data_IF_039566516415
#
_entry.id   IF_039566516415
#
_cell.length_a   1.000
_cell.length_b   1.000
_cell.length_c   1.000
_cell.angle_alpha   90.00
_cell.angle_beta   90.00
_cell.angle_gamma   90.00
#
_symmetry.space_group_name_H-M   'P 1'
#
loop_
_entity.id
_entity.type
_entity.pdbx_description
1 polymer ?
#
# COMPACT_ATOMS: atom_id res chain seq x y z
N UNK A 1 21.35 0.20 -8.18
CA UNK A 1 21.24 -0.19 -9.55
C UNK A 1 20.62 -1.45 -9.48
N UNK A 2 19.77 -2.48 -10.32
CA UNK A 2 19.18 -3.45 -9.66
C UNK A 2 19.87 -4.66 -10.24
N UNK A 3 20.00 -5.93 -9.27
CA UNK A 3 20.49 -6.74 -9.28
C UNK A 3 20.06 -7.62 -10.11
N UNK A 4 20.18 -8.77 -10.67
CA UNK A 4 19.93 -9.93 -10.83
C UNK A 4 18.75 -10.58 -9.85
N UNK A 5 17.48 -11.16 -10.40
CA UNK A 5 16.71 -11.51 -9.63
C UNK A 5 15.97 -10.65 -8.20
N UNK A 6 16.61 -9.26 -8.05
CA UNK A 6 15.91 -8.76 -7.15
C UNK A 6 14.36 -8.41 -7.41
N UNK A 7 13.86 -8.87 -6.35
CA UNK A 7 12.25 -8.62 -6.18
C UNK A 7 11.85 -7.43 -5.34
N UNK A 8 12.26 -7.08 -4.05
CA UNK A 8 12.18 -5.64 -3.23
C UNK A 8 12.82 -4.70 -4.61
N UNK A 9 12.81 -3.24 -3.79
CA UNK A 9 13.00 -1.64 -4.39
C UNK A 9 14.64 -2.01 -4.38
N UNK A 10 14.94 -1.19 -5.32
CA UNK A 10 16.60 -0.92 -4.73
C UNK A 10 16.83 -0.32 -3.38
N UNK A 11 18.05 -0.31 -2.97
CA UNK A 11 18.55 0.06 -1.43
C UNK A 11 18.60 1.70 -1.81
N UNK A 12 17.94 2.64 -0.85
CA UNK A 12 17.76 4.18 -0.94
C UNK A 12 18.96 4.76 -0.79
N UNK A 13 18.93 5.61 -1.47
CA UNK A 13 20.29 6.65 -1.15
C UNK A 13 20.26 7.81 -1.30
N UNK A 14 19.03 8.34 -0.87
CA UNK A 14 18.25 9.44 -0.25
C UNK A 14 17.42 9.24 1.37
N UNK A 15 17.19 10.11 2.35
CA UNK A 15 16.00 9.53 3.09
C UNK A 15 15.02 10.10 2.99
N UNK A 16 14.52 10.39 1.99
CA UNK A 16 13.16 10.21 1.32
C UNK A 16 12.97 8.64 0.89
N UNK A 17 13.49 8.34 0.27
CA UNK A 17 13.89 6.86 -0.29
C UNK A 17 13.25 5.86 0.70
N UNK A 18 13.90 6.12 1.80
CA UNK A 18 14.28 5.20 2.91
C UNK A 18 12.71 5.13 3.65
N UNK A 19 11.93 6.78 3.87
CA UNK A 19 10.69 6.70 4.30
C UNK A 19 9.51 5.92 3.32
N UNK A 20 9.51 5.96 1.85
CA UNK A 20 9.13 5.26 0.65
C UNK A 20 9.53 3.56 0.91
N UNK A 21 10.40 3.46 1.32
CA UNK A 21 10.44 2.06 1.79
C UNK A 21 9.95 1.24 2.75
N UNK A 22 9.79 2.23 3.95
CA UNK A 22 9.05 1.64 5.15
C UNK A 22 7.49 2.33 5.03
N UNK A 23 7.24 3.09 4.33
CA UNK A 23 5.93 2.59 3.48
C UNK A 23 5.41 1.69 2.91
N UNK A 24 6.03 1.15 2.10
CA UNK A 24 5.58 0.22 1.33
C UNK A 24 5.50 -0.80 1.92
N UNK A 25 6.74 -1.46 2.94
CA UNK A 25 6.35 -2.49 3.92
C UNK A 25 5.54 -2.44 4.69
N UNK A 26 4.99 -0.67 5.15
CA UNK A 26 3.73 -1.07 6.28
C UNK A 26 2.31 -1.38 5.25
N UNK A 27 2.56 -0.96 4.33
CA UNK A 27 0.77 -1.01 3.07
C UNK A 27 0.97 -2.68 2.42
N UNK A 28 2.32 -3.25 2.45
CA UNK A 28 2.51 -4.82 2.01
C UNK A 28 2.05 -5.27 3.07
N UNK A 29 2.52 -5.28 4.04
CA UNK A 29 1.86 -5.57 5.10
C UNK A 29 0.49 -5.89 5.63
N UNK A 30 -0.14 -4.56 5.44
CA UNK A 30 -1.53 -4.91 4.90
C UNK A 30 -2.49 -5.32 4.13
N UNK A 31 -2.07 -5.18 2.67
CA UNK A 31 -2.25 -6.03 1.99
C UNK A 31 -2.50 -7.57 1.98
N UNK A 32 -1.09 -8.14 2.72
CA UNK A 32 -0.94 -9.28 2.30
C UNK A 32 -2.14 -10.46 3.57
N UNK A 33 -2.28 -9.27 4.83
CA UNK A 33 -3.03 -9.86 5.67
C UNK A 33 -4.70 -9.61 5.31
N UNK A 34 -5.01 -8.55 4.09
CA UNK A 34 -6.59 -8.44 3.66
C UNK A 34 -6.26 -9.83 2.95
N UNK A 35 -5.51 -9.89 1.86
CA UNK A 35 -5.67 -10.92 1.20
C UNK A 35 -5.95 -12.52 1.45
N UNK A 36 -5.18 -12.44 2.95
CA UNK A 36 -5.28 -13.95 3.73
C UNK A 36 -6.33 -14.23 4.15
N UNK A 37 -7.23 -12.95 5.04
CA UNK A 37 -8.14 -13.00 5.12
C UNK A 37 -9.61 -13.62 4.44
N UNK A 38 -9.39 -12.89 2.93
CA UNK A 38 -10.67 -13.18 2.33
C UNK A 38 -10.14 -14.37 1.68
N UNK A 39 -9.07 -15.12 1.18
CA UNK A 39 -8.54 -16.29 0.67
C UNK A 39 -8.83 -17.67 2.00
N UNK A 40 -8.78 -17.23 3.24
CA UNK A 40 -9.36 -18.13 4.73
C UNK A 40 -11.10 -18.08 4.18
N UNK A 41 -11.59 -17.14 4.20
CA UNK A 41 -13.23 -16.92 4.07
C UNK A 41 -13.44 -17.72 3.10
N UNK A 42 -12.79 -17.59 1.44
CA UNK A 42 -13.27 -18.13 0.23
C UNK A 42 -13.21 -20.09 0.64
N UNK A 43 -12.23 -20.50 1.28
CA UNK A 43 -11.82 -21.87 1.74
C UNK A 43 -12.80 -22.44 2.49
N UNK A 44 -13.05 -21.39 3.65
CA UNK A 44 -14.31 -21.76 4.59
C UNK A 44 -15.43 -21.95 4.28
N UNK A 45 -16.13 -20.81 3.06
CA UNK A 45 -17.08 -21.38 2.69
C UNK A 45 -17.66 -22.26 1.41
N UNK A 46 -15.99 -22.70 1.06
CA UNK A 46 -16.27 -24.29 0.23
C UNK A 46 -16.58 -24.82 0.47
N UNK A 47 -15.92 -25.32 2.11
CA UNK A 47 -15.74 -26.32 3.04
C UNK A 47 -17.08 -26.61 4.01
N UNK A 48 -18.28 -25.48 3.67
CA UNK A 48 -18.96 -25.47 5.03
C UNK A 48 -20.29 -26.71 4.50
N UNK A 49 -20.46 -27.58 4.78
CA UNK A 49 -21.57 -28.19 4.66
C UNK A 49 -22.49 -27.79 5.11
N UNK A 50 -23.31 -27.39 6.21
CA UNK A 50 -24.11 -26.35 6.55
C UNK A 50 -24.81 -25.48 5.51
N UNK A 51 -26.01 -25.94 5.16
CA UNK A 51 -26.90 -24.81 4.36
C UNK A 51 -27.96 -23.54 5.04
N UNK A 52 -27.75 -22.82 4.79
CA UNK A 52 -28.43 -21.58 4.95
C UNK A 52 -29.14 -21.26 3.97
N UNK A 53 -30.48 -20.85 3.21
CA UNK A 53 -31.10 -20.25 2.42
C UNK A 53 -31.53 -18.93 2.52
N UNK A 54 -32.15 -18.53 3.62
CA UNK A 54 -33.01 -17.14 4.49
C UNK A 54 -32.15 -15.99 4.17
N UNK A 55 -30.42 -16.36 4.73
CA UNK A 55 -29.62 -15.12 4.68
C UNK A 55 -29.96 -14.26 3.66
N UNK A 56 -30.72 -13.68 3.66
CA UNK A 56 -30.07 -12.95 2.13
C UNK A 56 -29.76 -11.02 2.59
N UNK A 57 -29.82 -11.12 3.78
CA UNK A 57 -29.02 -9.32 4.04
C UNK A 57 -29.27 -9.58 5.95
N UNK A 58 -27.90 -8.66 6.64
CA UNK A 58 -27.55 -8.57 7.67
C UNK A 58 -26.82 -7.41 7.75
N UNK A 59 -27.73 -6.43 8.30
CA UNK A 59 -26.95 -5.00 8.31
C UNK A 59 -26.10 -5.01 9.02
N UNK A 60 -25.75 -5.50 10.93
CA UNK A 60 -24.57 -5.89 11.11
C UNK A 60 -23.18 -6.20 10.71
N UNK A 61 -23.31 -6.90 9.46
CA UNK A 61 -22.27 -7.90 8.76
C UNK A 61 -22.07 -6.31 7.44
N UNK A 62 -22.80 -5.53 7.45
CA UNK A 62 -22.90 -4.51 6.49
C UNK A 62 -21.48 -3.61 7.06
N UNK A 63 -22.46 -2.92 8.39
CA UNK A 63 -21.48 -1.64 8.58
C UNK A 63 -20.43 -2.57 8.98
N UNK A 64 -20.14 -3.67 9.67
CA UNK A 64 -18.55 -4.36 9.86
C UNK A 64 -17.59 -4.10 8.98
N UNK A 65 -18.23 -4.71 7.43
CA UNK A 65 -17.11 -4.70 6.40
C UNK A 65 -16.87 -3.07 5.91
N UNK A 66 -18.09 -2.25 5.56
CA UNK A 66 -18.04 -0.70 5.24
C UNK A 66 -16.89 -0.32 6.31
N UNK A 67 -16.88 -0.53 7.41
CA UNK A 67 -16.30 0.86 8.54
C UNK A 67 -14.78 -0.11 8.85
N UNK A 68 -14.86 -1.46 8.86
CA UNK A 68 -13.52 -2.12 9.08
C UNK A 68 -12.30 -1.26 7.97
N UNK A 69 -12.21 -1.55 6.48
CA UNK A 69 -11.73 -1.23 5.41
C UNK A 69 -12.13 0.63 5.14
N UNK A 70 -12.70 1.48 5.60
CA UNK A 70 -12.60 2.76 5.58
C UNK A 70 -11.23 2.68 7.12
N UNK A 71 -11.54 2.36 7.48
CA UNK A 71 -10.31 2.89 9.23
C UNK A 71 -8.69 2.46 8.20
N UNK A 72 -9.10 1.09 7.39
CA UNK A 72 -7.80 0.13 7.60
C UNK A 72 -7.05 1.61 6.17
N UNK A 73 -8.26 2.54 5.48
CA UNK A 73 -7.42 3.43 4.34
C UNK A 73 -6.80 4.73 5.28
N UNK A 74 -7.84 4.99 6.49
CA UNK A 74 -7.26 5.85 6.61
C UNK A 74 -5.96 5.48 7.69
N UNK A 75 -5.41 4.69 7.89
CA UNK A 75 -4.36 4.21 8.57
C UNK A 75 -3.06 4.27 7.56
N UNK A 76 -3.70 3.90 6.07
CA UNK A 76 -2.58 4.01 4.96
C UNK A 76 -2.50 5.43 4.73
N UNK A 77 -3.44 6.39 4.92
CA UNK A 77 -3.51 7.70 4.24
C UNK A 77 -2.32 8.59 4.84
N UNK A 78 -2.61 8.12 6.33
CA UNK A 78 -1.67 9.40 7.29
C UNK A 78 -0.48 9.48 6.92
N UNK A 79 0.31 8.45 6.99
CA UNK A 79 1.87 8.47 6.41
C UNK A 79 2.17 8.64 5.12
N UNK A 80 1.28 8.36 3.89
CA UNK A 80 1.34 8.44 2.49
C UNK A 80 1.56 10.11 2.44
N UNK A 81 0.31 10.80 3.01
CA UNK A 81 0.58 12.03 3.43
C UNK A 81 1.41 13.14 3.83
N UNK A 82 2.30 12.36 5.01
CA UNK A 82 2.96 12.95 5.41
C UNK A 82 4.73 13.29 4.55
N UNK A 83 4.37 11.65 3.86
CA UNK A 83 5.87 11.75 2.93
C UNK A 83 5.55 12.46 1.85
N UNK A 84 4.07 12.72 1.26
CA UNK A 84 4.14 13.65 0.10
C UNK A 84 4.43 14.81 0.68
N UNK A 85 4.09 15.61 1.76
CA UNK A 85 4.22 17.01 2.06
C UNK A 85 6.14 17.02 2.41
N UNK A 86 6.70 15.75 2.53
CA UNK A 86 8.24 16.23 2.61
C UNK A 86 9.05 15.90 1.43
N UNK A 87 8.47 15.56 0.55
CA UNK A 87 8.90 15.38 -0.58
C UNK A 87 8.79 16.75 -1.68
N UNK A 88 7.56 17.37 -1.37
CA UNK A 88 6.97 18.58 -1.68
C UNK A 88 8.15 20.01 -1.55
N UNK A 89 8.44 19.99 -0.12
CA UNK A 89 9.37 21.18 1.26
C UNK A 89 10.14 21.39 -0.41
N UNK A 90 9.75 22.92 -0.51
CA UNK A 90 11.21 23.67 -1.23
C UNK A 90 12.58 23.65 -0.13
N UNK A 91 13.58 22.79 -0.22
CA UNK A 91 14.33 23.64 0.40
C UNK A 91 15.35 24.22 -0.17
N UNK A 92 16.45 25.13 0.04
CA UNK A 92 17.05 25.99 -0.21
C UNK A 92 18.96 24.65 -1.01
N UNK A 93 18.77 24.50 -2.05
CA UNK A 93 19.92 23.81 -2.25
C UNK A 93 21.46 24.54 -2.33
N UNK A 94 22.04 24.24 -1.97
CA UNK A 94 23.64 24.38 -2.48
C UNK A 94 23.96 24.40 -3.96
N UNK A 95 23.86 23.33 -4.48
CA UNK A 95 23.91 23.24 -6.22
C UNK A 95 22.72 22.94 -6.93
N UNK A 96 22.53 23.86 -7.97
CA UNK A 96 21.46 23.52 -8.90
C UNK A 96 21.94 22.97 -9.97
N UNK A 97 21.18 22.10 -11.16
CA UNK A 97 21.97 21.47 -12.15
C UNK A 97 20.25 21.26 -13.16
N UNK A 98 20.55 21.50 -14.54
CA UNK A 98 19.82 21.73 -15.13
C UNK A 98 20.28 20.81 -16.33
N UNK A 99 19.19 20.05 -16.64
CA UNK A 99 19.41 18.88 -17.90
C UNK A 99 18.41 19.24 -19.23
N UNK A 100 18.45 18.53 -19.87
CA UNK A 100 17.82 18.76 -21.21
C UNK A 100 17.60 17.97 -22.15
N UNK A 101 16.43 17.15 -22.12
CA UNK A 101 15.65 16.20 -22.92
C UNK A 101 16.16 16.52 -24.36
N UNK A 102 16.41 15.60 -25.47
CA UNK A 102 16.59 15.75 -26.64
C UNK A 102 16.22 14.01 -26.80
N UNK A 103 15.84 13.77 -28.04
CA UNK A 103 15.47 12.62 -28.65
C UNK A 103 16.47 11.84 -28.48
N UNK A 104 16.49 10.77 -27.70
CA UNK A 104 17.72 9.51 -26.78
C UNK A 104 18.56 9.56 -26.04
N UNK A 105 18.67 11.08 -26.19
CA UNK A 105 19.75 12.19 -24.73
C UNK A 105 19.17 12.64 -24.08
N UNK A 106 19.90 13.56 -22.87
CA UNK A 106 19.58 14.39 -21.94
C UNK A 106 20.51 15.43 -21.62
#
# INVERSE_FOLDING_TARGET
MATWSQINMQNANSPIMEQLMFFHDNTMIILTMITVLITWIMIKMLFNKKINRYMMENQMIEIIWTIMPAFILVLIALPSLKILYMMDEIKSPTITIKAIGHQWYW
#
